data_IF_574445784002
#
_entry.id   IF_574445784002
#
_cell.length_a   1.000
_cell.length_b   1.000
_cell.length_c   1.000
_cell.angle_alpha   90.00
_cell.angle_beta   90.00
_cell.angle_gamma   90.00
#
_symmetry.space_group_name_H-M   'P 1'
#
loop_
_entity.id
_entity.type
_entity.pdbx_description
1 polymer ?
#
# COMPACT_ATOMS: atom_id res chain seq x y z
N UNK A 1 -12.63 -5.42 -14.25
CA UNK A 1 -11.82 -4.26 -14.31
C UNK A 1 -11.38 -3.18 -12.95
N UNK A 2 -11.56 -4.18 -11.78
CA UNK A 2 -10.75 -3.24 -10.38
C UNK A 2 -9.25 -3.69 -10.69
N UNK A 3 -8.90 -4.64 -11.34
CA UNK A 3 -7.50 -5.48 -10.98
C UNK A 3 -6.81 -5.01 -11.33
N UNK A 4 -6.74 -4.07 -12.50
CA UNK A 4 -5.76 -3.60 -13.59
C UNK A 4 -5.17 -2.18 -12.23
N UNK A 5 -6.32 -1.49 -11.98
CA UNK A 5 -6.25 0.10 -10.98
C UNK A 5 -5.48 -0.38 -9.75
N UNK A 6 -5.69 -1.12 -8.86
CA UNK A 6 -5.34 -1.83 -8.11
C UNK A 6 -3.55 -2.20 -8.20
N UNK A 7 -3.18 -2.68 -9.13
CA UNK A 7 -2.07 -3.09 -9.33
C UNK A 7 -1.12 -2.05 -9.81
N UNK A 8 -1.49 -0.71 -10.46
CA UNK A 8 -1.02 0.37 -10.85
C UNK A 8 -0.81 1.33 -9.79
N UNK A 9 -1.82 1.39 -9.02
CA UNK A 9 -1.95 1.65 -7.66
C UNK A 9 -0.65 1.00 -6.97
N UNK A 10 -0.53 0.37 -7.09
CA UNK A 10 0.33 -0.54 -5.47
C UNK A 10 1.74 -0.10 -6.55
N UNK A 11 2.15 0.52 -7.83
CA UNK A 11 3.69 0.56 -8.64
C UNK A 11 3.73 2.53 -7.98
N UNK A 12 2.85 2.71 -7.31
CA UNK A 12 2.90 4.17 -6.88
C UNK A 12 2.96 4.46 -5.16
N UNK A 13 3.15 3.61 -4.80
CA UNK A 13 3.47 3.62 -3.68
C UNK A 13 5.05 3.93 -3.46
N UNK A 14 5.74 4.72 -2.42
CA UNK A 14 7.44 4.40 -1.68
C UNK A 14 8.01 3.16 -2.09
N UNK A 15 9.06 3.35 -2.62
CA UNK A 15 9.54 1.84 -2.74
C UNK A 15 9.24 0.97 -1.49
N UNK A 16 9.56 1.28 -0.05
CA UNK A 16 9.74 0.05 0.94
C UNK A 16 8.55 0.26 2.17
N UNK A 17 7.27 1.07 1.04
CA UNK A 17 5.73 0.45 1.43
C UNK A 17 5.48 -0.32 0.45
N UNK A 18 5.70 -0.07 -1.00
CA UNK A 18 5.47 -1.18 -1.47
C UNK A 18 5.84 -2.63 -1.03
N UNK A 19 7.58 -2.77 -0.98
CA UNK A 19 8.72 -3.89 -0.71
C UNK A 19 7.40 -4.53 0.56
N UNK A 20 7.29 -3.89 1.45
CA UNK A 20 6.18 -4.78 2.69
C UNK A 20 4.99 -4.92 2.59
N UNK A 21 4.44 -4.30 1.70
CA UNK A 21 3.10 -4.73 1.32
C UNK A 21 3.28 -6.39 0.28
N UNK A 22 4.01 -5.88 -0.78
CA UNK A 22 4.43 -7.45 -1.46
C UNK A 22 4.85 -8.61 -0.57
N UNK A 23 5.74 -8.06 0.16
CA UNK A 23 6.29 -9.19 0.89
C UNK A 23 4.95 -10.07 2.24
N UNK A 24 4.28 -9.18 2.59
CA UNK A 24 3.46 -9.49 3.16
C UNK A 24 2.20 -9.98 2.81
N UNK A 25 1.46 -9.35 1.82
CA UNK A 25 0.28 -9.97 1.19
C UNK A 25 0.21 -11.25 -0.31
N UNK A 26 1.64 -10.77 -0.92
CA UNK A 26 1.89 -11.56 -1.76
C UNK A 26 3.39 -12.81 -1.94
N UNK A 27 3.86 -12.69 -0.80
CA UNK A 27 4.92 -14.22 -0.69
C UNK A 27 4.47 -14.21 1.41
N UNK A 28 3.17 -13.98 2.00
CA UNK A 28 2.59 -14.17 3.12
C UNK A 28 3.73 -14.59 4.21
N UNK A 29 4.29 -13.69 4.09
CA UNK A 29 5.60 -13.26 5.37
C UNK A 29 5.39 -12.38 6.82
N UNK A 30 5.53 -12.86 7.63
CA UNK A 30 5.32 -12.29 8.89
C UNK A 30 6.13 -11.29 9.02
N UNK A 31 5.70 -10.25 10.06
CA UNK A 31 6.27 -8.79 9.99
C UNK A 31 7.66 -8.82 10.87
N UNK A 32 7.89 -10.04 11.22
CA UNK A 32 8.70 -9.92 11.85
C UNK A 32 10.11 -10.72 10.60
N UNK A 33 9.73 -11.89 10.17
CA UNK A 33 10.49 -11.80 8.84
C UNK A 33 11.06 -11.00 7.83
N UNK A 34 10.02 -9.76 7.54
CA UNK A 34 10.27 -8.82 6.88
C UNK A 34 10.90 -8.01 7.63
N UNK A 35 11.00 -7.66 8.52
CA UNK A 35 12.14 -7.26 9.73
C UNK A 35 12.85 -7.56 9.62
N UNK A 36 13.50 -8.36 9.64
CA UNK A 36 14.47 -9.41 9.20
C UNK A 36 15.52 -8.80 8.31
N UNK A 37 14.97 -9.00 7.19
CA UNK A 37 15.06 -9.33 5.70
C UNK A 37 15.50 -7.86 4.94
N UNK A 38 14.70 -6.88 5.51
CA UNK A 38 14.90 -5.50 5.45
C UNK A 38 15.86 -4.67 6.27
N UNK A 39 16.24 -5.35 7.23
CA UNK A 39 17.45 -4.92 8.15
C UNK A 39 16.32 -3.67 9.10
N UNK A 40 15.41 -3.69 9.58
CA UNK A 40 14.60 -2.62 9.81
C UNK A 40 13.81 -3.38 11.21
N UNK A 41 13.46 -2.33 12.58
CA UNK A 41 12.85 -2.80 13.32
C UNK A 41 10.99 -3.16 12.81
N UNK A 42 10.63 -4.24 13.70
CA UNK A 42 9.36 -4.69 13.27
C UNK A 42 8.46 -2.88 13.62
N UNK A 43 8.73 -2.14 14.10
CA UNK A 43 7.82 -1.46 13.90
C UNK A 43 7.84 -0.77 12.86
N UNK A 44 9.52 -0.21 12.49
CA UNK A 44 9.26 0.14 10.82
C UNK A 44 8.39 0.08 10.40
N UNK A 45 8.77 -1.79 10.06
CA UNK A 45 7.58 -2.56 9.15
C UNK A 45 6.34 -2.55 9.26
N UNK A 46 5.76 -2.56 10.64
CA UNK A 46 4.40 -2.10 10.19
C UNK A 46 3.94 -0.57 10.49
N UNK A 47 4.93 0.34 10.03
CA UNK A 47 4.65 2.05 10.12
C UNK A 47 4.59 1.40 8.21
N UNK A 48 5.47 1.02 7.99
CA UNK A 48 5.31 1.15 6.37
C UNK A 48 4.37 0.30 5.55
N UNK A 49 3.60 -0.80 6.57
CA UNK A 49 2.32 -1.43 5.87
C UNK A 49 1.18 -0.45 6.19
N UNK A 50 1.03 0.44 7.68
CA UNK A 50 -0.05 1.35 7.88
C UNK A 50 0.03 2.35 7.16
N UNK A 51 1.04 2.95 6.68
CA UNK A 51 1.22 3.94 5.08
C UNK A 51 1.44 3.19 3.88
N UNK A 52 1.79 1.92 3.08
CA UNK A 52 0.98 1.75 1.80
C UNK A 52 -0.44 1.53 2.20
N UNK A 53 -1.32 0.99 2.99
CA UNK A 53 -2.63 0.65 2.84
C UNK A 53 -3.45 2.22 2.87
N UNK A 54 -3.01 3.08 3.72
CA UNK A 54 -3.66 4.57 3.45
C UNK A 54 -3.70 5.40 2.60
N UNK A 55 -2.27 5.32 2.13
CA UNK A 55 -2.28 5.55 0.42
C UNK A 55 -2.63 4.78 -0.48
N UNK A 56 -3.24 3.49 -0.32
CA UNK A 56 -3.66 3.25 -1.75
C UNK A 56 -5.30 3.56 -1.32
N UNK A 57 -5.74 3.22 0.14
CA UNK A 57 -7.15 3.86 0.26
C UNK A 57 -7.52 5.35 -0.24
N UNK A 58 -6.48 6.66 0.19
CA UNK A 58 -6.69 7.67 -0.59
C UNK A 58 -6.61 7.53 -2.39
N UNK A 59 -5.93 6.88 -2.96
CA UNK A 59 -5.72 6.77 -4.03
C UNK A 59 -7.21 6.23 -4.84
N UNK A 60 -7.58 5.13 -4.32
CA UNK A 60 -9.31 4.40 -4.35
C UNK A 60 -10.09 5.53 -4.09
N UNK A 61 -10.36 6.38 -3.12
CA UNK A 61 -11.36 7.37 -2.94
C UNK A 61 -10.74 8.34 -3.61
N UNK A 62 -9.51 8.60 -4.03
CA UNK A 62 -9.45 9.82 -4.78
C UNK A 62 -9.35 9.57 -6.46
N UNK A 63 -9.63 8.50 -6.99
CA UNK A 63 -10.19 7.81 -7.48
C UNK A 63 -11.80 7.90 -8.37
N UNK A 64 -12.86 7.68 -7.19
CA UNK A 64 -14.54 8.50 -6.71
C UNK A 64 -14.29 9.74 -6.49
N UNK A 65 -14.16 10.88 -6.30
CA UNK A 65 -14.02 12.05 -5.80
C UNK A 65 -14.04 13.00 -6.80
N UNK A 66 -13.81 13.01 -8.35
CA UNK A 66 -13.77 13.71 -9.07
C UNK A 66 -14.95 13.67 -9.92
N UNK A 67 -16.16 12.71 -9.17
CA UNK A 67 -17.30 12.68 -10.02
C UNK A 67 -18.71 12.72 -9.17
N UNK A 68 -19.10 13.83 -9.14
CA UNK A 68 -20.66 13.75 -8.65
C UNK A 68 -20.83 14.86 -7.52
N UNK A 69 -19.99 15.94 -6.83
CA UNK A 69 -19.92 16.54 -6.47
C UNK A 69 -19.84 17.83 -6.53
N UNK A 70 -19.41 18.77 -7.43
CA UNK A 70 -19.63 20.52 -7.86
C UNK A 70 -19.70 20.89 -9.07
N UNK A 71 -21.21 20.24 -9.31
CA UNK A 71 -22.23 21.09 -10.72
C UNK A 71 -23.36 20.44 -10.45
N UNK A 72 -24.23 20.81 -9.16
CA UNK A 72 -25.65 20.99 -9.08
C UNK A 72 -26.09 22.05 -7.74
#
# INVERSE_FOLDING_TARGET
QVDVDLKKMIQKLPDDQKEVLIMRHFCDMSFKDIAEITEVSINTALGRMRYALSNLRKMIEGTDLTLQMGYL
#
